data_IF_119089204166
#
_entry.id   IF_119089204166
#
_cell.length_a   1.000
_cell.length_b   1.000
_cell.length_c   1.000
_cell.angle_alpha   90.00
_cell.angle_beta   90.00
_cell.angle_gamma   90.00
#
_symmetry.space_group_name_H-M   'P 1'
#
loop_
_entity.id
_entity.type
_entity.pdbx_description
1 polymer ?
#
# COMPACT_ATOMS: atom_id res chain seq x y z
N UNK A 1 -11.79 25.38 -7.47
CA UNK A 1 -11.14 26.23 -6.39
C UNK A 1 -11.11 24.17 -5.47
N UNK A 2 -9.83 24.18 -5.08
CA UNK A 2 -9.30 23.04 -4.43
C UNK A 2 -10.51 21.47 -3.61
N UNK A 3 -9.79 20.42 -4.15
CA UNK A 3 -10.00 19.62 -3.06
C UNK A 3 -10.41 18.28 -2.85
N UNK A 4 -9.42 17.22 -3.46
CA UNK A 4 -9.81 15.56 -2.67
C UNK A 4 -11.30 15.03 -3.18
N UNK A 5 -10.64 14.37 -4.63
CA UNK A 5 -11.02 13.54 -5.06
C UNK A 5 -11.03 12.29 -3.80
N UNK A 6 -11.59 12.24 -2.93
CA UNK A 6 -11.55 10.90 -2.13
C UNK A 6 -13.33 10.29 -2.48
N UNK A 7 -13.20 9.16 -2.27
CA UNK A 7 -14.45 8.68 -1.79
C UNK A 7 -15.91 8.38 -3.35
N UNK A 8 -15.43 7.90 -4.13
CA UNK A 8 -16.58 7.65 -5.49
C UNK A 8 -16.48 6.31 -5.53
N UNK A 9 -17.39 5.14 -4.99
CA UNK A 9 -17.79 3.98 -5.11
C UNK A 9 -17.64 3.19 -6.04
N UNK A 10 -16.19 2.82 -6.41
CA UNK A 10 -15.95 1.24 -6.94
C UNK A 10 -14.31 1.60 -6.16
N UNK A 11 -14.39 0.26 -5.23
CA UNK A 11 -13.89 -0.35 -4.25
C UNK A 11 -11.99 -0.26 -5.00
N UNK A 12 -11.03 0.86 -5.23
CA UNK A 12 -10.59 0.24 -6.04
C UNK A 12 -9.55 -0.53 -5.15
N UNK A 13 -9.52 -1.72 -5.53
CA UNK A 13 -8.59 -2.64 -4.72
C UNK A 13 -7.47 -2.67 -5.05
N UNK A 14 -6.83 -1.50 -5.82
CA UNK A 14 -5.34 -1.67 -6.20
C UNK A 14 -4.90 -0.64 -5.19
N UNK A 15 -6.00 0.76 -4.57
CA UNK A 15 -5.31 1.59 -4.02
C UNK A 15 -5.44 1.20 -2.47
N UNK A 16 -6.99 -0.09 -1.95
CA UNK A 16 -6.61 -0.86 -1.01
C UNK A 16 -5.18 -1.42 -0.65
N UNK A 17 -4.99 -2.39 -1.35
CA UNK A 17 -3.56 -3.20 -1.88
C UNK A 17 -2.41 -2.46 -1.74
N UNK A 18 -2.20 -0.75 -1.92
CA UNK A 18 -0.97 -0.17 -2.28
C UNK A 18 -0.90 -0.06 -0.56
N UNK A 19 -2.19 0.95 -0.07
CA UNK A 19 -1.99 1.26 1.42
C UNK A 19 -1.91 0.48 2.50
N UNK A 20 -2.23 -0.70 2.39
CA UNK A 20 -1.73 -2.17 3.81
C UNK A 20 -0.52 -1.78 3.07
N UNK A 21 0.09 -2.43 1.77
CA UNK A 21 1.87 -2.83 1.36
C UNK A 21 2.57 -2.02 2.53
N UNK A 22 2.17 -0.63 1.60
CA UNK A 22 3.05 0.77 2.29
C UNK A 22 2.94 0.57 3.95
N UNK A 23 1.31 0.75 4.51
CA UNK A 23 1.54 0.41 5.84
C UNK A 23 2.10 -0.51 6.68
N UNK A 24 1.93 -1.91 6.06
CA UNK A 24 2.81 -2.89 6.61
C UNK A 24 4.18 -3.36 6.35
N UNK A 25 4.93 -2.96 5.50
CA UNK A 25 6.10 -2.69 5.06
C UNK A 25 6.87 -1.51 5.61
N UNK A 26 6.34 -0.62 6.27
CA UNK A 26 6.97 0.20 6.51
C UNK A 26 7.23 -0.10 8.36
N UNK A 27 5.71 -0.57 8.69
CA UNK A 27 6.14 -0.91 10.14
C UNK A 27 6.85 -2.01 10.45
N UNK A 28 6.59 -2.89 9.61
CA UNK A 28 8.27 -3.99 9.05
C UNK A 28 9.32 -3.29 9.59
N UNK A 29 10.07 -3.00 8.48
CA UNK A 29 11.18 -2.07 8.46
C UNK A 29 11.58 -1.37 9.21
N UNK A 30 10.92 -0.39 10.03
CA UNK A 30 11.13 -0.22 11.00
C UNK A 30 11.41 -0.93 12.51
N UNK A 31 10.56 -1.69 12.70
CA UNK A 31 10.92 -3.27 13.86
C UNK A 31 11.99 -3.95 13.73
N UNK A 32 12.65 -3.79 12.45
CA UNK A 32 13.33 -4.78 11.74
C UNK A 32 14.66 -4.12 11.84
N UNK A 33 14.84 -2.82 12.11
CA UNK A 33 16.31 -1.99 11.83
C UNK A 33 16.22 -2.04 9.98
N UNK A 34 15.40 -2.31 8.98
CA UNK A 34 15.73 -2.76 7.63
C UNK A 34 14.90 -2.08 6.91
N UNK A 35 14.56 -0.34 6.66
CA UNK A 35 13.56 -0.04 6.24
C UNK A 35 13.38 -0.49 4.61
N UNK A 36 14.78 -0.22 4.17
CA UNK A 36 14.91 -0.25 2.80
C UNK A 36 14.59 -1.59 2.28
N UNK A 37 14.55 -2.60 2.47
CA UNK A 37 14.44 -4.08 2.20
C UNK A 37 12.79 -4.51 2.46
N UNK A 38 12.52 -4.23 3.67
CA UNK A 38 10.84 -4.24 4.27
C UNK A 38 10.28 -2.95 3.08
N UNK A 39 10.56 -2.16 3.03
CA UNK A 39 9.38 -1.42 2.18
C UNK A 39 9.32 -1.61 1.12
N UNK A 40 10.58 -2.33 0.57
CA UNK A 40 10.44 -2.54 -1.04
C UNK A 40 9.55 -3.75 -1.24
N UNK A 41 9.61 -4.79 -0.13
CA UNK A 41 9.07 -5.91 -0.08
C UNK A 41 7.39 -6.01 -0.10
N UNK A 42 7.29 -4.99 1.25
CA UNK A 42 5.91 -4.05 1.37
C UNK A 42 5.07 -3.67 0.13
N UNK A 43 5.37 -2.64 -0.50
CA UNK A 43 5.28 -2.51 -1.63
C UNK A 43 4.87 -3.64 -2.95
N UNK A 44 5.78 -4.44 -3.14
CA UNK A 44 5.57 -5.62 -4.24
C UNK A 44 4.53 -6.05 -3.38
N UNK A 45 3.89 -6.57 -2.29
CA UNK A 45 3.44 -7.18 -1.45
C UNK A 45 1.85 -6.27 -2.11
N UNK A 46 1.78 -5.08 -1.94
CA UNK A 46 0.60 -4.51 -1.98
C UNK A 46 0.28 -4.10 -3.34
N UNK A 47 1.36 -4.28 -4.17
CA UNK A 47 0.60 -3.80 -5.87
C UNK A 47 0.48 -5.43 -5.86
N UNK A 48 1.10 -6.66 -5.48
CA UNK A 48 0.56 -8.31 -5.92
C UNK A 48 -1.03 -8.15 -5.41
N UNK A 49 -1.57 -7.64 -4.34
CA UNK A 49 -2.80 -7.87 -3.56
C UNK A 49 -3.61 -6.87 -4.19
N UNK A 50 -2.94 -5.36 -4.84
CA UNK A 50 -4.20 -4.66 -5.70
C UNK A 50 -4.00 -5.04 -6.78
N UNK A 51 -3.34 -5.52 -7.48
CA UNK A 51 -3.66 -6.44 -8.59
C UNK A 51 -4.40 -7.46 -8.76
N UNK A 52 -4.48 -8.57 -7.55
CA UNK A 52 -5.09 -9.85 -7.53
C UNK A 52 -6.31 -9.92 -7.20
N UNK A 53 -6.64 -8.60 -6.51
CA UNK A 53 -8.21 -8.17 -6.09
C UNK A 53 -8.84 -7.40 -7.38
N UNK A 54 -7.83 -6.62 -8.44
CA UNK A 54 -8.45 -5.93 -9.48
C UNK A 54 -9.62 -6.36 -10.13
#
# INVERSE_FOLDING_TARGET
MYGKQGEDGTRSKMGLGIAVGAGVGVALGVAMDDIALWTAIGMAIGVALGAAWS
#
